data_IF_825753998986
#
_entry.id   IF_825753998986
#
_cell.length_a   1.000
_cell.length_b   1.000
_cell.length_c   1.000
_cell.angle_alpha   90.00
_cell.angle_beta   90.00
_cell.angle_gamma   90.00
#
_symmetry.space_group_name_H-M   'P 1'
#
loop_
_entity.id
_entity.type
_entity.pdbx_description
1 polymer ?
#
# COMPACT_ATOMS: atom_id res chain seq x y z
N UNK A 1 11.34 -12.78 18.69
CA UNK A 1 10.42 -13.28 19.71
C UNK A 1 10.60 -14.00 20.61
N UNK A 2 11.03 -13.45 22.36
CA UNK A 2 11.48 -14.43 22.96
C UNK A 2 11.35 -16.29 22.96
N UNK A 3 12.51 -16.79 23.63
CA UNK A 3 12.03 -18.12 23.95
C UNK A 3 11.20 -18.67 24.63
N UNK A 4 10.93 -17.92 25.85
CA UNK A 4 9.38 -18.24 26.54
C UNK A 4 7.97 -18.20 25.87
N UNK A 5 8.25 -16.86 25.39
CA UNK A 5 7.27 -16.76 23.99
C UNK A 5 6.67 -17.70 23.52
N UNK A 6 7.80 -18.13 22.86
CA UNK A 6 7.62 -19.32 22.08
C UNK A 6 7.14 -21.08 22.84
N UNK A 7 7.60 -20.99 23.77
CA UNK A 7 6.98 -22.10 24.77
C UNK A 7 5.65 -21.67 25.17
N UNK A 8 5.41 -20.69 26.06
CA UNK A 8 3.97 -20.11 26.12
C UNK A 8 2.91 -20.30 24.92
N UNK A 9 3.55 -20.15 23.64
CA UNK A 9 2.76 -20.20 22.67
C UNK A 9 2.18 -21.19 22.36
N UNK A 10 3.07 -22.11 22.44
CA UNK A 10 3.16 -23.92 22.36
C UNK A 10 2.26 -24.68 23.20
N UNK A 11 1.62 -23.58 24.33
CA UNK A 11 0.50 -24.51 25.10
C UNK A 11 -0.81 -24.45 25.28
N UNK A 12 -0.87 -23.22 23.91
CA UNK A 12 -2.35 -22.71 24.00
C UNK A 12 -2.90 -23.71 23.09
N UNK A 13 -4.32 -23.87 23.68
CA UNK A 13 -4.96 -24.89 23.24
C UNK A 13 -5.65 -24.16 21.64
N UNK A 14 -5.31 -24.60 20.62
CA UNK A 14 -6.07 -23.88 19.19
C UNK A 14 -7.32 -24.57 18.85
N UNK A 15 -8.53 -23.78 18.18
CA UNK A 15 -9.51 -23.46 17.96
C UNK A 15 -9.48 -23.39 16.72
N UNK A 16 -9.53 -24.43 15.32
CA UNK A 16 -10.10 -24.42 14.13
C UNK A 16 -10.91 -23.86 13.81
N UNK A 17 -11.13 -23.15 12.30
CA UNK A 17 -12.23 -22.40 11.83
C UNK A 17 -11.72 -22.50 10.12
N UNK A 18 -13.33 -22.72 9.76
CA UNK A 18 -13.13 -22.53 8.28
C UNK A 18 -13.84 -21.30 7.86
N UNK A 19 -13.64 -20.61 6.71
CA UNK A 19 -14.13 -19.63 6.12
C UNK A 19 -13.78 -18.96 4.91
N UNK A 20 -13.58 -17.35 4.27
CA UNK A 20 -13.07 -17.50 3.04
C UNK A 20 -11.88 -16.36 3.17
N UNK A 21 -12.02 -15.90 4.66
CA UNK A 21 -11.05 -15.48 5.58
C UNK A 21 -11.20 -15.75 6.93
N UNK A 22 -11.21 -17.06 7.24
CA UNK A 22 -11.13 -17.56 8.93
C UNK A 22 -10.47 -16.32 9.69
N UNK A 23 -11.97 -15.87 10.58
CA UNK A 23 -11.23 -14.68 11.96
C UNK A 23 -11.90 -15.64 13.25
N UNK A 24 -10.48 -15.53 13.85
CA UNK A 24 -11.20 -15.75 15.67
C UNK A 24 -10.67 -14.07 16.53
N UNK A 25 -11.90 -14.38 16.96
CA UNK A 25 -12.36 -13.34 18.40
C UNK A 25 -12.60 -13.69 20.26
N UNK A 26 -12.08 -13.34 20.51
CA UNK A 26 -12.30 -13.14 21.98
C UNK A 26 -12.14 -12.02 22.74
N UNK A 27 -12.65 -11.48 24.13
CA UNK A 27 -12.73 -10.56 24.72
C UNK A 27 -11.76 -10.91 26.06
N UNK A 28 -11.79 -9.82 26.87
CA UNK A 28 -11.31 -10.04 28.50
C UNK A 28 -11.59 -8.97 29.34
N UNK A 29 -11.96 -8.46 30.44
CA UNK A 29 -12.36 -7.66 31.10
C UNK A 29 -10.79 -7.09 31.49
N UNK A 30 -10.56 -5.13 32.13
CA UNK A 30 -9.50 -5.02 32.41
C UNK A 30 -10.09 -3.59 33.38
N UNK A 31 -9.66 -3.36 34.85
CA UNK A 31 -9.65 -1.80 35.04
C UNK A 31 -8.90 -0.66 34.64
N UNK A 32 -8.28 -1.22 33.56
CA UNK A 32 -7.37 -0.25 32.88
C UNK A 32 -8.21 0.99 32.39
N UNK A 33 -7.32 2.13 32.87
CA UNK A 33 -7.83 3.75 31.69
C UNK A 33 -7.41 3.10 30.19
N UNK A 34 -8.09 3.83 29.19
CA UNK A 34 -7.97 3.80 27.60
C UNK A 34 -6.49 3.96 27.37
N UNK A 35 -6.00 5.31 27.99
CA UNK A 35 -4.18 5.32 27.79
C UNK A 35 -3.38 4.45 28.33
N UNK A 36 -3.93 3.64 29.48
CA UNK A 36 -3.21 3.03 30.12
C UNK A 36 -3.32 1.45 29.18
N UNK A 37 -4.44 1.23 28.90
CA UNK A 37 -4.55 0.26 27.90
C UNK A 37 -3.49 0.35 26.71
N UNK A 38 -3.83 1.36 25.70
CA UNK A 38 -2.73 1.78 24.49
C UNK A 38 -1.53 1.65 25.13
N UNK A 39 -1.11 2.00 25.92
CA UNK A 39 0.61 2.31 26.16
C UNK A 39 0.60 0.26 26.21
N UNK A 40 0.19 -0.25 27.64
CA UNK A 40 0.42 -1.51 27.72
C UNK A 40 0.20 -2.33 26.03
N UNK A 41 -0.94 -2.22 25.64
CA UNK A 41 -1.02 -3.04 23.63
C UNK A 41 0.29 -2.65 23.02
N UNK A 42 1.16 -1.76 23.36
CA UNK A 42 2.06 -0.76 22.48
C UNK A 42 3.54 -1.68 22.67
N UNK A 43 3.27 -2.09 24.24
CA UNK A 43 4.60 -2.83 24.39
C UNK A 43 3.85 -4.38 24.03
N UNK A 44 3.09 -4.70 24.62
CA UNK A 44 2.66 -5.77 23.78
C UNK A 44 2.90 -6.51 22.53
N UNK A 45 2.52 -5.46 21.19
CA UNK A 45 3.59 -5.59 19.99
C UNK A 45 4.75 -5.56 19.91
N UNK A 46 5.46 -4.96 20.79
CA UNK A 46 6.75 -4.88 21.03
C UNK A 46 7.41 -6.15 21.05
N UNK A 47 7.12 -6.34 22.45
CA UNK A 47 7.21 -7.70 23.07
C UNK A 47 7.31 -8.70 21.70
N UNK A 48 5.98 -9.18 21.31
CA UNK A 48 5.71 -9.72 20.18
C UNK A 48 6.09 -10.00 19.06
N UNK A 49 7.15 -8.79 18.89
CA UNK A 49 7.60 -8.45 17.52
C UNK A 49 6.85 -7.62 16.18
N UNK A 50 5.81 -7.73 16.21
CA UNK A 50 4.42 -7.23 15.84
C UNK A 50 4.37 -5.79 15.15
N UNK A 51 4.44 -5.29 13.82
CA UNK A 51 4.16 -4.15 13.59
C UNK A 51 2.66 -3.49 13.48
N UNK A 52 2.67 -2.34 14.19
CA UNK A 52 1.47 -1.67 14.81
C UNK A 52 1.43 -0.63 13.39
N UNK A 53 0.43 -0.89 12.81
CA UNK A 53 -0.21 -0.89 11.28
C UNK A 53 -1.09 0.56 11.20
N UNK A 54 -2.25 0.79 12.36
CA UNK A 54 -3.20 1.54 12.49
C UNK A 54 -3.21 1.80 13.84
N UNK A 55 -3.43 2.88 14.42
CA UNK A 55 -3.76 3.32 15.67
C UNK A 55 -4.97 4.23 15.50
N UNK A 56 -6.18 3.67 15.93
CA UNK A 56 -7.78 4.61 16.34
C UNK A 56 -7.78 4.97 17.96
N UNK A 57 -8.76 5.85 18.04
CA UNK A 57 -9.11 6.34 19.59
C UNK A 57 -9.55 5.05 20.27
N UNK A 58 -9.59 3.79 19.70
CA UNK A 58 -10.70 3.20 20.88
C UNK A 58 -9.91 1.34 20.02
N UNK A 59 -9.06 1.56 19.38
CA UNK A 59 -8.35 0.39 18.44
C UNK A 59 -6.96 0.55 17.84
N UNK A 60 -6.04 -0.74 18.00
CA UNK A 60 -5.09 -0.73 17.22
C UNK A 60 -5.00 -1.92 16.52
N UNK A 61 -4.51 -2.30 15.42
CA UNK A 61 -4.10 -2.82 14.53
C UNK A 61 -2.39 -2.84 14.41
N UNK A 62 -2.25 -4.21 14.35
CA UNK A 62 -1.07 -4.72 13.76
C UNK A 62 -0.85 -5.87 13.02
N UNK A 63 0.39 -5.79 12.00
CA UNK A 63 0.10 -7.17 11.62
C UNK A 63 1.39 -7.84 11.86
N UNK A 64 1.46 -9.28 12.05
CA UNK A 64 2.81 -9.95 11.76
C UNK A 64 3.73 -10.42 10.59
N UNK A 65 4.96 -10.14 11.04
CA UNK A 65 5.80 -10.44 9.86
C UNK A 65 6.61 -12.10 10.28
N UNK A 66 6.79 -12.77 9.21
CA UNK A 66 7.46 -13.92 9.09
C UNK A 66 8.46 -13.93 7.81
N UNK A 67 9.63 -14.02 8.25
CA UNK A 67 10.82 -14.50 6.91
C UNK A 67 10.77 -15.94 7.20
N UNK A 68 10.12 -16.11 5.35
CA UNK A 68 10.04 -17.46 5.03
C UNK A 68 11.28 -17.36 3.59
N UNK A 69 12.06 -18.29 3.24
CA UNK A 69 13.16 -18.17 2.60
C UNK A 69 13.20 -16.90 1.97
N UNK A 70 13.53 -16.17 3.01
CA UNK A 70 14.29 -14.90 2.73
C UNK A 70 13.47 -13.70 1.95
N UNK A 71 12.16 -13.67 1.85
CA UNK A 71 10.75 -13.22 1.87
C UNK A 71 10.21 -12.73 2.90
N UNK A 72 10.09 -11.39 3.39
CA UNK A 72 9.38 -11.09 4.58
C UNK A 72 7.84 -11.00 3.91
N UNK A 73 6.77 -11.74 4.51
CA UNK A 73 5.30 -11.87 4.07
C UNK A 73 4.92 -11.64 5.40
N UNK A 74 3.50 -10.49 5.70
CA UNK A 74 3.01 -10.48 6.53
C UNK A 74 1.38 -11.48 6.25
N UNK A 75 1.50 -12.30 7.86
CA UNK A 75 0.62 -13.97 7.47
C UNK A 75 -0.70 -13.27 8.34
N UNK A 76 -0.76 -12.82 9.29
CA UNK A 76 -1.77 -12.55 9.89
C UNK A 76 -2.28 -11.19 10.67
N UNK A 77 -3.39 -10.28 10.68
CA UNK A 77 -3.27 -9.50 11.25
C UNK A 77 -4.19 -9.36 12.39
N UNK A 78 -4.16 -8.94 13.97
CA UNK A 78 -4.84 -8.05 14.98
C UNK A 78 -5.63 -7.02 14.82
N UNK A 79 -6.22 -6.89 15.39
CA UNK A 79 -7.14 -5.85 16.00
C UNK A 79 -7.90 -6.12 17.27
N UNK A 80 -7.09 -5.08 18.34
CA UNK A 80 -7.75 -5.20 19.70
C UNK A 80 -8.35 -3.42 19.64
N UNK A 81 -9.87 -3.59 20.41
CA UNK A 81 -10.33 -2.81 20.51
C UNK A 81 -11.03 -2.76 21.80
N UNK A 82 -10.60 -1.43 22.39
CA UNK A 82 -11.00 -1.20 23.77
C UNK A 82 -12.30 -0.41 24.06
N UNK A 83 -13.67 -0.82 24.95
CA UNK A 83 -14.20 -0.01 24.94
C UNK A 83 -14.75 -0.19 26.70
N UNK A 84 -14.43 0.32 27.50
CA UNK A 84 -14.93 0.96 29.27
C UNK A 84 -14.64 -0.28 29.86
N UNK A 85 -13.30 -0.66 29.68
CA UNK A 85 -13.01 -1.60 30.39
C UNK A 85 -12.65 -3.16 29.44
N UNK A 86 -14.00 -3.49 28.84
CA UNK A 86 -13.82 -4.45 27.78
C UNK A 86 -12.69 -4.48 26.65
N UNK A 87 -11.92 -5.10 26.42
CA UNK A 87 -11.18 -5.70 25.50
C UNK A 87 -11.50 -6.68 24.27
N UNK A 88 -11.35 -6.12 23.26
CA UNK A 88 -12.21 -6.93 22.30
C UNK A 88 -10.70 -7.43 21.30
N UNK A 89 -10.29 -8.76 21.12
CA UNK A 89 -8.96 -8.87 20.55
C UNK A 89 -9.69 -10.27 19.52
N UNK A 90 -9.51 -9.68 18.27
CA UNK A 90 -9.67 -10.29 16.93
C UNK A 90 -8.40 -10.38 16.04
N UNK A 91 -8.26 -11.79 15.63
CA UNK A 91 -7.44 -12.30 14.46
C UNK A 91 -8.03 -12.99 13.46
N UNK A 92 -7.14 -11.99 12.42
CA UNK A 92 -7.47 -12.86 11.00
C UNK A 92 -6.71 -12.60 10.01
N UNK A 93 -6.61 -14.11 9.36
CA UNK A 93 -5.29 -14.35 8.22
C UNK A 93 -5.48 -13.45 7.24
N UNK A 94 -4.03 -13.14 6.61
CA UNK A 94 -4.60 -12.22 5.34
C UNK A 94 -3.96 -13.12 3.83
N UNK A 95 -3.98 -14.80 4.42
CA UNK A 95 -3.59 -15.09 3.36
C UNK A 95 -5.10 -15.67 2.32
N UNK A 96 -5.09 -16.34 1.22
CA UNK A 96 -5.76 -16.89 0.67
C UNK A 96 -6.26 -18.10 1.17
N UNK A 97 -6.22 -18.42 2.38
CA UNK A 97 -6.54 -20.08 3.13
C UNK A 97 -7.79 -19.77 3.61
N UNK A 98 -8.69 -21.17 3.46
CA UNK A 98 -10.03 -21.16 3.64
C UNK A 98 -9.91 -21.88 5.18
N UNK A 99 -8.78 -22.27 5.30
CA UNK A 99 -8.49 -22.95 6.70
C UNK A 99 -7.99 -22.16 7.63
N UNK A 100 -8.34 -21.81 9.10
CA UNK A 100 -7.53 -21.66 9.79
C UNK A 100 -6.83 -22.66 10.34
N UNK A 101 -5.84 -23.43 11.03
CA UNK A 101 -5.49 -24.41 11.53
C UNK A 101 -5.24 -24.48 12.88
N UNK A 102 -5.95 -23.51 13.72
CA UNK A 102 -5.84 -22.27 15.00
C UNK A 102 -5.22 -21.47 15.58
N UNK A 103 -4.42 -21.38 13.93
CA UNK A 103 -3.36 -19.76 13.67
C UNK A 103 -3.62 -18.98 14.63
N UNK A 104 -5.20 -18.09 14.00
CA UNK A 104 -6.46 -16.90 14.99
C UNK A 104 -6.02 -17.16 16.41
N UNK A 105 -6.80 -18.10 16.85
CA UNK A 105 -7.09 -18.33 18.12
C UNK A 105 -5.49 -18.25 18.82
N UNK A 106 -4.95 -18.75 18.50
CA UNK A 106 -3.65 -18.99 18.61
C UNK A 106 -2.78 -17.52 19.27
N UNK A 107 -2.90 -16.63 18.18
CA UNK A 107 -2.43 -14.84 18.09
C UNK A 107 -3.23 -14.43 19.31
N UNK A 108 -4.97 -14.76 19.10
CA UNK A 108 -5.22 -13.88 20.22
C UNK A 108 -5.02 -14.36 21.40
N UNK A 109 -5.02 -15.68 21.77
CA UNK A 109 -4.55 -16.22 23.08
C UNK A 109 -3.19 -15.72 23.89
N UNK A 110 -2.47 -15.60 22.94
CA UNK A 110 -0.90 -15.36 23.20
C UNK A 110 -0.66 -14.14 23.06
N UNK A 111 -1.43 -12.87 22.33
CA UNK A 111 -1.75 -11.44 22.69
C UNK A 111 -2.42 -11.55 24.46
N UNK A 112 -3.66 -11.84 24.76
CA UNK A 112 -4.14 -11.75 26.24
C UNK A 112 -3.27 -12.15 27.19
N UNK A 113 -2.51 -13.45 27.13
CA UNK A 113 -1.51 -13.12 28.22
C UNK A 113 -0.42 -12.89 28.27
N UNK A 114 0.07 -12.50 27.33
CA UNK A 114 1.29 -11.10 26.95
C UNK A 114 0.77 -9.94 27.88
N UNK A 115 -0.86 -9.70 27.45
CA UNK A 115 -0.97 -8.44 27.53
C UNK A 115 -1.32 -8.87 29.40
N UNK A 116 -1.77 -9.32 29.93
CA UNK A 116 -2.38 -9.91 31.09
C UNK A 116 -0.82 -10.01 31.88
N UNK A 117 0.07 -10.61 31.66
CA UNK A 117 1.38 -10.97 32.19
C UNK A 117 1.99 -8.99 32.43
N UNK A 118 1.88 -8.53 31.20
CA UNK A 118 2.63 -7.13 31.57
C UNK A 118 1.38 -6.18 32.47
N UNK A 119 0.01 -6.37 32.43
CA UNK A 119 -0.42 -5.29 33.16
C UNK A 119 -0.31 -5.98 34.76
N UNK A 120 0.05 -7.43 35.42
CA UNK A 120 0.60 -7.93 36.63
C UNK A 120 1.07 -6.74 36.77
N UNK A 121 2.89 -6.48 36.19
CA UNK A 121 3.42 -6.21 36.74
C UNK A 121 3.65 -4.68 37.33
N UNK A 122 2.46 -3.70 36.57
CA UNK A 122 2.51 -2.48 37.04
C UNK A 122 1.72 -2.42 38.58
N UNK A 123 2.29 -1.54 39.30
CA UNK A 123 1.22 -1.19 40.53
C UNK A 123 0.56 0.28 39.74
N UNK A 124 -0.47 0.49 40.65
CA UNK A 124 -1.57 1.78 40.54
C UNK A 124 -0.39 2.72 40.55
N UNK A 125 0.74 3.58 40.67
CA UNK A 125 1.52 4.36 40.37
C UNK A 125 2.12 4.55 39.28
N UNK A 126 2.55 2.92 38.79
CA UNK A 126 3.39 2.98 37.30
C UNK A 126 2.09 3.35 36.32
N UNK A 127 1.05 2.63 36.73
CA UNK A 127 0.44 3.11 35.69
C UNK A 127 -0.55 4.33 35.42
N UNK A 128 -0.59 5.11 36.73
CA UNK A 128 -0.34 6.36 36.54
C UNK A 128 0.79 7.29 35.79
N UNK A 129 1.77 6.73 35.91
CA UNK A 129 2.70 7.18 35.20
C UNK A 129 2.68 7.39 33.37
N UNK A 130 2.27 5.38 32.96
CA UNK A 130 2.09 5.06 31.62
C UNK A 130 1.04 6.48 31.04
N UNK A 131 0.08 6.43 31.92
CA UNK A 131 -1.34 7.52 31.15
C UNK A 131 -0.21 8.57 30.94
N UNK A 132 0.24 9.18 32.11
CA UNK A 132 0.94 10.38 31.94
C UNK A 132 2.04 10.71 29.88
N UNK A 133 2.67 9.45 30.57
CA UNK A 133 3.20 9.04 29.00
C UNK A 133 2.89 9.44 28.27
N UNK A 134 1.69 8.74 27.89
CA UNK A 134 0.75 8.11 26.91
C UNK A 134 0.05 9.43 26.46
N UNK A 135 -0.21 10.57 27.97
CA UNK A 135 -0.90 11.85 27.77
C UNK A 135 -0.31 13.03 26.62
N UNK A 136 1.35 12.43 27.28
CA UNK A 136 2.58 13.39 26.42
C UNK A 136 2.59 13.23 25.17
N UNK A 137 2.44 11.77 24.88
CA UNK A 137 2.43 11.38 23.50
C UNK A 137 1.09 11.74 22.28
N UNK A 138 -0.09 11.38 22.83
CA UNK A 138 -1.22 12.22 22.47
C UNK A 138 -1.55 13.57 22.56
N UNK A 139 -1.16 14.16 23.75
CA UNK A 139 -1.61 15.79 23.71
C UNK A 139 -0.36 16.14 23.09
N UNK A 140 -0.72 16.71 22.03
CA UNK A 140 0.09 17.67 21.60
C UNK A 140 -0.03 19.13 22.63
N UNK A 141 -0.64 19.48 23.22
CA UNK A 141 -0.43 20.56 24.48
C UNK A 141 1.05 20.70 24.51
N UNK A 142 1.51 19.86 24.90
CA UNK A 142 2.85 20.12 25.07
C UNK A 142 3.86 20.27 24.03
N UNK A 143 3.52 19.95 23.17
CA UNK A 143 4.40 20.30 21.85
C UNK A 143 5.00 21.46 21.63
N UNK A 144 6.62 21.31 21.82
CA UNK A 144 7.42 22.09 21.28
C UNK A 144 8.07 21.97 20.34
N UNK A 145 7.22 23.46 20.06
CA UNK A 145 7.24 24.46 19.07
C UNK A 145 8.93 24.69 18.54
N UNK A 146 9.45 24.04 17.22
CA UNK A 146 10.61 24.29 16.82
C UNK A 146 10.74 25.67 16.33
N UNK A 147 12.24 26.22 17.01
CA UNK A 147 12.30 27.62 17.04
C UNK A 147 12.83 28.15 15.46
N UNK A 148 13.42 27.09 14.56
CA UNK A 148 13.34 26.72 13.38
C UNK A 148 12.86 26.06 12.65
N UNK A 149 12.66 26.00 11.30
CA UNK A 149 12.40 24.85 10.39
C UNK A 149 13.73 24.49 9.49
N UNK A 150 13.40 23.13 9.34
CA UNK A 150 14.42 23.13 8.03
C UNK A 150 14.02 23.57 6.88
N UNK A 151 15.22 24.26 6.11
CA UNK A 151 14.66 25.05 5.09
C UNK A 151 13.88 24.29 3.83
N UNK A 152 12.97 24.89 2.91
CA UNK A 152 12.58 23.88 2.22
C UNK A 152 13.85 24.13 0.77
N UNK A 153 13.50 22.89 0.24
CA UNK A 153 14.59 22.34 -1.16
C UNK A 153 14.28 23.30 -1.91
N UNK A 154 14.89 23.93 -2.88
CA UNK A 154 14.29 24.77 -4.32
C UNK A 154 13.33 23.78 -5.11
N UNK A 155 12.24 24.29 -5.19
CA UNK A 155 11.02 23.53 -5.46
C UNK A 155 10.71 23.79 -7.07
N UNK A 156 10.62 22.55 -7.88
CA UNK A 156 10.54 22.97 -9.46
C UNK A 156 9.09 23.30 -9.60
N UNK A 157 8.41 23.95 -10.56
CA UNK A 157 7.02 24.39 -10.77
C UNK A 157 6.77 22.77 -11.47
N UNK A 158 5.09 21.98 -10.96
CA UNK A 158 4.82 21.22 -11.27
C UNK A 158 4.60 21.11 -13.16
N UNK A 159 5.32 20.40 -13.82
CA UNK A 159 5.57 20.28 -15.14
C UNK A 159 4.86 18.76 -15.35
N UNK A 160 4.05 18.53 -16.18
CA UNK A 160 3.10 17.03 -16.62
C UNK A 160 3.80 16.70 -17.96
N UNK A 161 4.85 17.61 -18.64
CA UNK A 161 5.51 16.87 -19.83
C UNK A 161 6.29 15.74 -19.80
N UNK A 162 6.80 15.96 -18.64
CA UNK A 162 7.63 14.68 -18.30
C UNK A 162 7.64 13.57 -18.25
N UNK A 163 6.49 13.35 -17.51
CA UNK A 163 5.47 12.24 -17.27
C UNK A 163 5.14 11.83 -18.65
N UNK A 164 4.12 12.70 -19.46
CA UNK A 164 3.45 12.22 -20.56
C UNK A 164 4.43 11.89 -21.83
N UNK A 165 5.90 12.33 -21.89
CA UNK A 165 7.17 11.93 -22.87
C UNK A 165 7.76 10.90 -22.58
N UNK A 166 7.90 10.41 -21.19
CA UNK A 166 8.66 9.51 -20.69
C UNK A 166 7.65 8.33 -20.60
N UNK A 167 6.08 8.22 -20.03
CA UNK A 167 5.07 7.49 -20.40
C UNK A 167 4.78 6.48 -21.81
N UNK A 168 4.87 7.19 -22.79
CA UNK A 168 4.92 7.36 -23.97
C UNK A 168 5.96 7.00 -24.68
N UNK A 169 6.89 6.87 -24.38
CA UNK A 169 8.47 6.27 -25.15
C UNK A 169 8.59 4.89 -24.30
N UNK A 170 8.06 4.58 -23.14
CA UNK A 170 8.52 3.50 -22.58
C UNK A 170 7.59 2.72 -23.00
N UNK A 171 5.29 3.07 -22.88
CA UNK A 171 4.71 2.50 -23.51
C UNK A 171 5.06 1.74 -25.20
N UNK A 172 5.89 2.40 -25.49
CA UNK A 172 6.04 1.87 -27.06
C UNK A 172 6.98 0.27 -26.84
N UNK A 173 8.02 1.15 -25.92
CA UNK A 173 9.19 -0.14 -25.89
C UNK A 173 8.74 -1.57 -25.37
N UNK A 174 7.45 -1.00 -24.34
CA UNK A 174 7.08 -2.22 -23.55
C UNK A 174 6.36 -3.13 -24.65
N UNK A 175 5.74 -2.08 -25.57
CA UNK A 175 4.63 -3.09 -26.52
C UNK A 175 5.78 -4.00 -27.36
N UNK A 176 6.36 -3.08 -28.21
CA UNK A 176 7.47 -4.31 -28.70
C UNK A 176 8.15 -5.40 -28.24
N UNK A 177 8.44 -5.41 -26.90
CA UNK A 177 9.05 -6.47 -25.87
C UNK A 177 7.66 -7.27 -25.97
N UNK A 178 6.75 -6.69 -25.64
CA UNK A 178 5.53 -7.83 -25.21
C UNK A 178 5.35 -8.42 -26.66
N UNK A 179 4.91 -7.86 -27.64
CA UNK A 179 4.80 -8.60 -29.54
C UNK A 179 6.13 -9.79 -29.70
N UNK A 180 7.61 -9.55 -29.17
CA UNK A 180 7.91 -10.08 -29.34
C UNK A 180 8.27 -11.67 -28.19
N UNK A 181 7.30 -12.00 -27.50
CA UNK A 181 7.42 -12.59 -25.83
C UNK A 181 6.44 -13.69 -26.98
N UNK A 182 5.13 -12.61 -26.73
CA UNK A 182 3.74 -13.01 -27.67
C UNK A 182 4.10 -13.69 -28.50
N UNK A 183 4.69 -13.98 -29.61
CA UNK A 183 4.98 -14.44 -30.73
C UNK A 183 5.75 -16.09 -30.22
N UNK A 184 6.34 -16.01 -29.69
CA UNK A 184 7.13 -17.23 -29.27
C UNK A 184 6.54 -18.55 -28.00
N UNK A 185 4.80 -17.46 -27.80
CA UNK A 185 4.11 -18.64 -27.06
C UNK A 185 4.72 -19.04 -25.55
N UNK A 186 5.41 -18.53 -25.22
CA UNK A 186 6.02 -18.46 -23.42
C UNK A 186 5.16 -17.55 -22.88
N UNK A 187 4.13 -17.00 -23.15
CA UNK A 187 3.39 -15.27 -22.82
C UNK A 187 2.58 -15.85 -21.80
N UNK A 188 2.46 -15.67 -20.55
CA UNK A 188 2.03 -16.07 -19.26
C UNK A 188 1.68 -14.80 -19.22
N UNK A 189 0.38 -14.64 -19.11
CA UNK A 189 -0.82 -13.24 -19.09
C UNK A 189 -0.31 -12.75 -17.78
N UNK A 190 -0.73 -13.42 -16.82
CA UNK A 190 -0.94 -12.50 -15.49
C UNK A 190 0.48 -11.74 -15.24
N UNK A 191 1.99 -12.83 -15.30
CA UNK A 191 2.95 -12.71 -15.35
C UNK A 191 3.48 -10.90 -15.85
N UNK A 192 3.02 -10.88 -17.37
CA UNK A 192 3.59 -10.36 -17.86
C UNK A 192 2.98 -9.10 -17.57
N UNK A 193 1.35 -8.94 -17.43
CA UNK A 193 0.63 -7.79 -17.21
C UNK A 193 1.33 -7.22 -15.55
N UNK A 194 1.53 -7.93 -15.02
CA UNK A 194 2.32 -7.39 -13.45
C UNK A 194 3.47 -6.54 -13.92
N UNK A 195 4.05 -7.32 -14.65
CA UNK A 195 5.64 -7.12 -15.14
C UNK A 195 5.46 -5.65 -15.44
N UNK A 196 4.96 -5.64 -16.72
CA UNK A 196 4.43 -4.42 -17.72
C UNK A 196 3.78 -2.96 -16.88
N UNK A 197 3.07 -3.25 -15.62
CA UNK A 197 2.29 -2.51 -14.70
C UNK A 197 3.55 -2.22 -13.82
N UNK A 198 4.09 -2.82 -13.66
CA UNK A 198 5.14 -2.04 -12.60
C UNK A 198 6.22 -1.36 -12.87
N UNK A 199 6.81 -1.69 -14.65
CA UNK A 199 7.76 -1.19 -15.16
C UNK A 199 7.10 -0.12 -15.49
N UNK A 200 5.95 0.00 -16.46
CA UNK A 200 5.19 1.46 -16.54
C UNK A 200 5.44 2.64 -15.57
N UNK A 201 4.31 2.09 -13.97
CA UNK A 201 4.78 2.88 -13.06
C UNK A 201 5.74 3.39 -12.56
N UNK A 202 6.78 2.54 -12.36
CA UNK A 202 8.10 2.83 -12.34
C UNK A 202 9.04 4.49 -13.14
N UNK A 203 8.51 4.20 -14.80
CA UNK A 203 8.96 4.59 -15.81
C UNK A 203 7.87 6.39 -15.15
N UNK A 204 6.52 6.34 -14.87
CA UNK A 204 5.88 7.72 -14.75
C UNK A 204 6.45 8.21 -13.05
N UNK A 205 6.75 7.03 -12.16
CA UNK A 205 8.05 7.84 -10.73
C UNK A 205 8.66 8.05 -11.45
N UNK A 206 9.61 8.08 -12.29
CA UNK A 206 10.98 9.03 -12.74
C UNK A 206 10.38 10.02 -13.40
N UNK A 207 9.23 10.22 -13.99
CA UNK A 207 8.63 11.31 -14.72
C UNK A 207 8.21 12.39 -14.05
N UNK A 208 7.51 11.88 -12.64
CA UNK A 208 6.96 12.54 -11.70
C UNK A 208 7.79 13.43 -10.88
N UNK A 209 9.18 12.49 -10.47
CA UNK A 209 10.20 13.52 -9.99
C UNK A 209 11.43 14.32 -10.80
N UNK A 210 10.96 14.13 -11.74
CA UNK A 210 11.81 15.01 -12.54
C UNK A 210 10.50 16.46 -13.12
N UNK A 211 9.62 16.22 -13.24
CA UNK A 211 8.53 17.12 -13.68
C UNK A 211 8.00 17.99 -12.13
N UNK A 212 8.07 17.19 -10.93
CA UNK A 212 7.30 18.14 -9.48
C UNK A 212 5.98 17.38 -9.73
N UNK A 213 5.58 16.37 -10.69
CA UNK A 213 3.26 16.84 -10.63
C UNK A 213 3.60 15.26 -10.09
N UNK A 214 2.45 15.73 -9.30
CA UNK A 214 1.92 14.78 -7.78
C UNK A 214 0.14 14.54 -8.19
N UNK A 215 -0.64 15.47 -9.45
CA UNK A 215 -1.99 15.42 -9.74
C UNK A 215 -2.30 13.68 -9.73
N UNK A 216 -2.73 12.83 -9.00
CA UNK A 216 -3.14 11.20 -9.55
C UNK A 216 -4.02 11.43 -10.49
N UNK A 217 -5.20 12.04 -10.36
CA UNK A 217 -5.93 12.23 -11.24
C UNK A 217 -5.31 11.98 -12.66
N UNK A 218 -4.77 13.51 -12.99
CA UNK A 218 -4.09 13.16 -14.44
C UNK A 218 -3.07 12.37 -14.45
N UNK A 219 -2.33 11.74 -13.93
CA UNK A 219 -1.50 10.48 -13.79
C UNK A 219 -2.43 9.29 -13.71
N UNK A 220 -2.81 8.98 -13.47
CA UNK A 220 -4.24 8.07 -14.27
C UNK A 220 -4.69 7.83 -15.16
N UNK A 221 -5.42 9.31 -15.86
CA UNK A 221 -5.39 9.45 -17.25
C UNK A 221 -3.79 8.95 -18.24
N UNK A 222 -3.06 9.44 -17.40
CA UNK A 222 -1.68 9.29 -18.55
C UNK A 222 -1.53 7.47 -18.48
N UNK A 223 -1.61 7.07 -17.35
CA UNK A 223 -1.42 5.54 -17.05
C UNK A 223 -2.11 4.65 -18.01
N UNK A 224 -3.38 5.17 -18.22
CA UNK A 224 -5.04 4.47 -18.72
C UNK A 224 -4.41 4.32 -20.49
N UNK A 225 -4.33 5.85 -20.96
CA UNK A 225 -3.55 6.04 -22.27
C UNK A 225 -2.30 5.53 -22.44
N UNK A 226 -1.47 5.36 -21.46
CA UNK A 226 0.29 4.28 -21.73
C UNK A 226 -0.50 2.99 -21.94
N UNK A 227 -0.98 2.15 -21.27
CA UNK A 227 -1.74 1.39 -21.20
C UNK A 227 -2.46 0.70 -22.24
N UNK A 228 -2.85 1.65 -23.27
CA UNK A 228 -4.31 1.34 -24.20
C UNK A 228 -2.86 1.40 -25.57
N UNK A 229 -2.18 2.18 -25.39
CA UNK A 229 -0.57 2.42 -26.59
C UNK A 229 0.13 1.17 -26.08
N UNK A 230 0.18 0.31 -25.02
CA UNK A 230 0.70 -1.20 -24.86
C UNK A 230 0.07 -1.93 -25.61
N UNK A 231 -1.29 -1.67 -25.31
CA UNK A 231 -2.08 -3.19 -26.02
C UNK A 231 -2.04 -3.30 -27.60
N UNK A 232 -2.56 -1.51 -27.87
CA UNK A 232 -2.64 -1.59 -29.59
C UNK A 232 -1.11 -1.66 -30.36
N UNK A 233 0.08 -1.02 -29.61
CA UNK A 233 1.33 -1.31 -30.41
C UNK A 233 1.44 -2.86 -30.08
N UNK A 234 1.43 -3.52 -29.67
CA UNK A 234 1.22 -5.08 -29.16
C UNK A 234 0.66 -5.58 -30.19
N UNK A 235 -0.22 -5.01 -30.71
CA UNK A 235 -1.16 -6.08 -32.10
C UNK A 235 -0.38 -5.72 -33.42
N UNK A 236 0.31 -4.18 -33.38
CA UNK A 236 0.68 -3.25 -34.47
C UNK A 236 1.79 -4.51 -34.47
N UNK A 237 3.29 -4.53 -33.46
CA UNK A 237 4.44 -4.91 -33.69
C UNK A 237 4.46 -6.57 -33.84
N UNK A 238 3.03 -7.32 -33.37
CA UNK A 238 2.97 -8.39 -33.71
C UNK A 238 3.04 -8.75 -35.30
N UNK A 239 1.78 -7.80 -35.92
CA UNK A 239 1.29 -8.03 -37.02
C UNK A 239 2.77 -7.82 -38.16
N UNK A 240 3.19 -6.77 -37.85
CA UNK A 240 4.82 -6.57 -38.23
C UNK A 240 5.96 -7.71 -38.56
N UNK A 241 5.61 -8.17 -36.94
CA UNK A 241 6.76 -9.75 -36.65
C UNK A 241 6.43 -10.47 -37.55
N UNK A 242 4.96 -11.21 -37.52
CA UNK A 242 4.54 -12.02 -37.96
C UNK A 242 5.13 -12.31 -39.84
N UNK A 243 4.72 -10.88 -40.28
CA UNK A 243 4.63 -10.52 -41.98
C UNK A 243 5.94 -10.59 -42.15
N UNK A 244 7.08 -10.04 -41.24
CA UNK A 244 8.84 -10.53 -41.63
C UNK A 244 9.08 -11.36 -41.24
N UNK A 245 8.69 -12.56 -40.20
CA UNK A 245 9.19 -13.55 -39.96
C UNK A 245 8.55 -14.76 -41.03
N UNK A 246 7.37 -14.60 -41.70
CA UNK A 246 7.13 -15.77 -42.30
C UNK A 246 7.12 -15.59 -43.87
N UNK A 247 7.68 -14.41 -44.42
CA UNK A 247 7.72 -13.63 -45.44
C UNK A 247 6.24 -13.72 -46.66
N UNK A 248 5.00 -13.79 -45.98
CA UNK A 248 3.89 -13.25 -45.98
C UNK A 248 3.44 -11.93 -47.01
N UNK A 249 2.67 -11.88 -48.35
CA UNK A 249 2.53 -10.81 -49.62
C UNK A 249 1.69 -9.78 -47.71
N UNK A 250 1.63 -8.56 -48.30
CA UNK A 250 1.29 -7.29 -47.30
C UNK A 250 -0.26 -7.41 -47.53
N UNK A 251 -0.57 -8.38 -46.71
CA UNK A 251 -2.38 -8.10 -45.85
C UNK A 251 -2.13 -6.81 -45.14
N UNK A 252 -2.94 -6.22 -45.26
CA UNK A 252 -3.61 -4.63 -44.40
C UNK A 252 -3.61 -5.21 -42.98
N UNK A 253 -3.21 -4.36 -42.29
CA UNK A 253 -3.65 -4.84 -40.75
C UNK A 253 -4.81 -5.24 -40.21
N UNK A 254 -5.81 -4.40 -40.52
CA UNK A 254 -7.47 -4.84 -40.31
C UNK A 254 -7.66 -6.30 -40.85
N UNK A 255 -7.10 -6.38 -42.09
CA UNK A 255 -7.77 -8.17 -42.57
C UNK A 255 -6.68 -9.00 -41.64
N UNK A 256 -5.37 -8.59 -40.82
CA UNK A 256 -4.93 -9.72 -40.53
C UNK A 256 -5.79 -9.14 -38.44
N UNK A 257 -6.34 -8.77 -38.46
CA UNK A 257 -7.22 -8.51 -37.34
C UNK A 257 -8.28 -9.72 -37.02
N UNK A 258 -9.04 -9.26 -38.45
CA UNK A 258 -9.85 -10.33 -39.00
C UNK A 258 -9.70 -11.80 -39.10
N UNK A 259 -8.60 -12.06 -39.64
CA UNK A 259 -8.07 -13.16 -39.93
C UNK A 259 -7.46 -13.91 -38.32
N UNK A 260 -7.81 -13.09 -37.45
CA UNK A 260 -6.65 -13.17 -35.59
C UNK A 260 -8.17 -13.48 -35.11
N UNK A 261 -9.30 -12.68 -35.37
CA UNK A 261 -10.73 -12.75 -34.75
C UNK A 261 -11.32 -14.09 -35.17
N UNK A 262 -11.32 -14.67 -36.44
CA UNK A 262 -12.06 -15.56 -37.10
C UNK A 262 -11.25 -17.02 -36.46
N UNK A 263 -9.95 -16.90 -35.99
CA UNK A 263 -8.51 -18.13 -35.73
C UNK A 263 -9.44 -18.37 -34.15
N UNK A 264 -9.57 -16.85 -33.76
CA UNK A 264 -9.72 -16.82 -32.47
C UNK A 264 -8.92 -17.18 -30.80
N UNK A 265 -8.82 -17.88 -29.74
CA UNK A 265 -7.97 -18.35 -28.83
C UNK A 265 -8.37 -19.55 -28.93
N UNK A 266 -7.25 -20.27 -29.33
CA UNK A 266 -7.14 -21.31 -28.99
C UNK A 266 -6.12 -21.90 -27.86
N UNK A 267 -6.19 -22.44 -26.82
CA UNK A 267 -5.70 -22.80 -25.56
C UNK A 267 -5.23 -25.13 -25.53
N UNK A 268 -4.14 -25.15 -25.72
CA UNK A 268 -4.20 -26.33 -25.90
C UNK A 268 -5.20 -27.06 -27.06
N UNK A 269 -6.26 -27.78 -26.68
CA UNK A 269 -7.53 -28.16 -27.57
C UNK A 269 -8.61 -27.74 -27.53
N UNK A 270 -8.74 -26.55 -26.47
CA UNK A 270 -10.02 -26.06 -26.73
C UNK A 270 -9.47 -24.58 -27.31
N UNK A 271 -10.54 -24.76 -28.03
CA UNK A 271 -10.91 -23.13 -29.18
C UNK A 271 -12.06 -22.75 -28.25
N UNK A 272 -11.96 -21.39 -28.16
CA UNK A 272 -12.71 -20.50 -27.24
C UNK A 272 -13.16 -19.57 -28.11
N UNK A 273 -12.60 -19.59 -29.21
CA UNK A 273 -13.22 -18.49 -30.61
C UNK A 273 -12.88 -17.31 -30.35
N UNK A 274 -13.62 -16.74 -30.94
CA UNK A 274 -13.51 -14.96 -31.17
C UNK A 274 -13.64 -14.30 -29.87
N UNK A 275 -14.55 -14.69 -28.59
CA UNK A 275 -15.27 -14.52 -27.89
C UNK A 275 -13.75 -14.58 -25.92
N UNK A 276 -13.42 -15.77 -26.48
CA UNK A 276 -12.39 -16.15 -25.61
C UNK A 276 -11.19 -15.03 -25.74
N UNK A 277 -10.86 -14.49 -27.13
CA UNK A 277 -9.94 -13.81 -27.60
C UNK A 277 -10.19 -12.37 -26.99
N UNK A 278 -11.52 -11.78 -27.47
CA UNK A 278 -11.65 -10.61 -26.85
C UNK A 278 -11.69 -10.41 -25.10
N UNK A 279 -12.03 -11.54 -25.13
CA UNK A 279 -12.38 -11.57 -23.11
C UNK A 279 -10.93 -11.42 -22.71
N UNK A 280 -9.67 -12.22 -23.27
CA UNK A 280 -8.57 -12.35 -22.77
C UNK A 280 -7.90 -11.00 -22.84
N UNK A 281 -8.50 -10.33 -24.03
CA UNK A 281 -7.76 -8.77 -24.50
C UNK A 281 -8.09 -7.54 -23.46
N UNK A 282 -9.53 -7.50 -23.06
CA UNK A 282 -10.11 -7.33 -21.94
C UNK A 282 -9.63 -7.44 -20.32
N UNK A 283 -9.18 -8.87 -19.72
CA UNK A 283 -8.49 -9.10 -18.84
C UNK A 283 -6.64 -8.52 -18.80
N UNK A 284 -6.18 -8.63 -19.92
CA UNK A 284 -5.20 -7.91 -20.20
C UNK A 284 -4.81 -6.19 -20.22
N UNK A 285 -6.16 -5.47 -20.69
CA UNK A 285 -5.78 -4.48 -20.28
C UNK A 285 -6.26 -3.74 -18.97
N UNK A 286 -6.97 -4.66 -18.52
CA UNK A 286 -7.54 -4.47 -17.23
C UNK A 286 -6.56 -5.09 -15.90
N UNK A 287 -5.69 -5.96 -16.41
CA UNK A 287 -4.24 -6.11 -14.97
C UNK A 287 -3.57 -5.36 -14.98
N UNK A 288 -3.08 -4.94 -16.84
CA UNK A 288 -1.52 -3.81 -16.64
C UNK A 288 -2.21 -2.58 -16.39
N UNK A 289 -3.36 -2.16 -16.22
CA UNK A 289 -3.61 -1.09 -15.59
C UNK A 289 -4.09 -1.53 -14.01
N UNK A 290 -4.71 -2.02 -13.68
CA UNK A 290 -4.72 -2.44 -11.95
C UNK A 290 -3.40 -2.31 -11.07
N UNK A 291 -2.59 -3.49 -11.89
CA UNK A 291 -0.74 -3.54 -10.77
C UNK A 291 -0.45 -1.87 -11.57
N UNK A 292 -0.57 -1.58 -12.73
CA UNK A 292 0.14 -0.17 -12.79
C UNK A 292 0.23 1.01 -11.60
N UNK A 293 -1.25 0.96 -11.41
CA UNK A 293 -2.52 1.91 -10.57
C UNK A 293 -1.61 1.90 -9.23
N UNK A 294 -1.96 0.52 -8.94
CA UNK A 294 -1.64 0.44 -7.49
C UNK A 294 -0.28 0.51 -7.47
N UNK A 295 1.11 0.34 -7.90
CA UNK A 295 2.35 0.91 -8.16
C UNK A 295 2.28 2.33 -8.06
N UNK A 296 2.18 3.09 -9.12
CA UNK A 296 1.96 4.09 -9.34
C UNK A 296 1.33 4.99 -7.90
N UNK A 297 0.45 4.23 -7.42
CA UNK A 297 -0.21 5.28 -6.12
C UNK A 297 0.59 5.39 -5.08
N UNK A 298 1.59 3.75 -4.93
CA UNK A 298 2.62 3.84 -3.71
C UNK A 298 3.35 4.90 -3.82
N UNK A 299 4.14 4.87 -5.43
CA UNK A 299 5.01 5.45 -5.54
C UNK A 299 5.07 7.15 -5.18
N UNK A 300 3.45 7.47 -5.25
CA UNK A 300 3.32 8.90 -5.60
C UNK A 300 3.14 9.22 -4.05
N UNK A 301 2.49 8.42 -3.26
CA UNK A 301 2.34 8.74 -1.58
C UNK A 301 3.75 8.37 -1.41
N UNK A 302 4.39 7.61 -1.12
CA UNK A 302 6.20 7.41 -1.11
C UNK A 302 6.99 9.01 -1.54
N UNK A 303 6.72 9.49 -2.57
CA UNK A 303 7.34 10.36 -3.28
C UNK A 303 7.03 11.65 -2.60
N UNK A 304 5.53 12.41 -1.95
CA UNK A 304 4.91 13.09 -1.73
C UNK A 304 5.37 13.03 0.26
N UNK A 305 5.76 12.06 0.83
CA UNK A 305 6.00 12.25 2.27
C UNK A 305 7.24 12.17 2.04
N UNK A 306 8.65 12.20 1.34
CA UNK A 306 9.87 11.74 1.50
C UNK A 306 10.34 13.32 0.68
N UNK A 307 9.76 14.47 0.21
CA UNK A 307 10.19 15.68 -0.12
C UNK A 307 9.68 16.26 1.20
N UNK A 308 9.31 16.27 1.78
CA UNK A 308 9.13 17.65 2.72
C UNK A 308 9.92 16.78 4.19
N UNK A 309 10.58 17.68 5.47
CA UNK A 309 10.95 17.03 5.95
C UNK A 309 10.31 17.01 7.66
N UNK A 310 10.29 15.89 7.76
CA UNK A 310 9.18 15.36 8.77
C UNK A 310 9.07 16.48 9.57
N UNK A 311 10.13 17.33 10.19
CA UNK A 311 9.94 18.21 11.26
C UNK A 311 8.68 19.28 11.00
N UNK A 312 8.36 19.52 9.46
CA UNK A 312 7.55 20.08 8.74
C UNK A 312 6.10 20.15 8.97
N UNK A 313 6.29 18.43 8.61
CA UNK A 313 4.84 18.12 8.23
C UNK A 313 4.73 17.91 10.02
N UNK A 314 5.09 17.29 10.74
CA UNK A 314 4.73 17.44 12.12
C UNK A 314 4.09 18.41 12.78
N UNK A 315 4.64 19.65 12.46
CA UNK A 315 4.47 20.68 12.83
C UNK A 315 3.43 21.71 12.49
N UNK A 316 2.87 20.90 10.86
CA UNK A 316 1.97 21.78 10.05
C UNK A 316 1.04 20.78 10.83
N UNK A 317 0.80 19.69 10.92
CA UNK A 317 -0.39 19.00 11.43
C UNK A 317 -0.78 18.66 12.89
N UNK A 318 0.61 19.65 13.89
CA UNK A 318 0.51 20.34 15.42
C UNK A 318 -0.79 21.37 15.11
N UNK A 319 -0.67 22.48 14.36
CA UNK A 319 -1.11 23.39 13.89
C UNK A 319 -2.76 22.95 13.50
N UNK A 320 -3.28 22.35 12.62
CA UNK A 320 -4.04 21.56 12.03
C UNK A 320 -5.00 21.19 13.14
N UNK A 321 -4.84 20.59 14.67
CA UNK A 321 -5.33 19.85 15.67
C UNK A 321 -5.65 20.65 16.36
N UNK A 322 -4.75 21.92 16.55
CA UNK A 322 -4.67 23.19 17.44
C UNK A 322 -6.17 23.82 16.67
N UNK A 323 -6.56 23.75 15.95
CA UNK A 323 -7.84 24.25 14.82
C UNK A 323 -7.83 25.34 14.15
N UNK A 324 -6.24 25.64 13.94
CA UNK A 324 -5.95 26.46 13.00
C UNK A 324 -6.51 25.92 12.15
N UNK A 325 -7.68 26.95 11.06
CA UNK A 325 -6.97 26.79 9.53
C UNK A 325 -5.88 27.21 8.51
N UNK A 326 -6.29 26.18 7.36
CA UNK A 326 -5.21 26.44 6.19
C UNK A 326 -4.43 27.58 5.93
N UNK A 327 -5.21 28.57 6.08
CA UNK A 327 -4.61 29.95 5.81
C UNK A 327 -3.63 29.78 7.05
N UNK A 328 -4.19 30.14 8.33
CA UNK A 328 -3.38 30.16 9.25
C UNK A 328 -2.21 29.86 9.44
N UNK A 329 -1.75 28.21 9.25
CA UNK A 329 -1.04 27.21 9.21
C UNK A 329 -0.08 27.93 8.18
N UNK A 330 -0.25 28.42 6.97
CA UNK A 330 0.32 28.81 5.84
C UNK A 330 1.26 29.91 6.44
N UNK A 331 0.61 30.59 7.29
CA UNK A 331 0.99 31.96 7.84
C UNK A 331 1.98 31.70 8.93
N UNK A 332 2.47 30.84 9.44
CA UNK A 332 2.97 30.36 10.79
C UNK A 332 4.09 29.74 10.21
N UNK A 333 3.96 29.04 8.80
CA UNK A 333 4.86 28.51 8.10
C UNK A 333 6.08 29.45 7.18
N UNK A 334 5.07 30.54 6.97
CA UNK A 334 5.47 31.56 6.17
C UNK A 334 6.74 32.60 7.14
N UNK A 335 6.47 32.37 8.61
CA UNK A 335 7.54 32.86 9.62
C UNK A 335 8.45 32.27 9.96
N UNK A 336 8.39 30.79 9.84
CA UNK A 336 9.85 29.85 10.00
C UNK A 336 10.00 29.77 8.91
N UNK A 337 10.10 30.35 7.16
CA UNK A 337 11.15 30.92 6.01
C UNK A 337 10.08 29.65 5.33
N UNK A 338 9.04 28.95 5.11
CA UNK A 338 8.07 28.19 4.60
C UNK A 338 7.27 29.02 3.70
N UNK A 339 7.60 30.19 2.93
CA UNK A 339 7.13 30.92 2.15
C UNK A 339 6.49 31.16 0.68
N UNK A 340 7.09 30.09 0.05
CA UNK A 340 6.46 30.16 -1.16
C UNK A 340 5.55 29.03 -1.46
N UNK A 341 4.43 29.53 -2.00
CA UNK A 341 3.14 28.50 -2.17
C UNK A 341 3.19 27.48 -2.48
N UNK A 342 4.14 26.92 -3.51
CA UNK A 342 4.35 25.42 -3.50
C UNK A 342 5.00 25.23 -2.67
N UNK A 343 6.29 25.15 -2.00
CA UNK A 343 6.51 25.10 -0.76
C UNK A 343 5.11 24.05 0.01
N UNK A 344 4.53 25.11 0.19
CA UNK A 344 3.54 25.11 1.51
C UNK A 344 2.39 24.00 1.03
N UNK A 345 2.20 24.17 -0.10
CA UNK A 345 1.10 23.28 -1.00
C UNK A 345 1.92 21.65 -0.78
N UNK A 346 3.14 21.24 -0.89
CA UNK A 346 4.02 20.46 -0.74
C UNK A 346 3.86 19.60 0.64
N UNK A 347 3.82 20.51 1.80
CA UNK A 347 3.64 20.34 3.13
C UNK A 347 2.09 19.68 3.21
N UNK A 348 1.15 20.11 2.96
CA UNK A 348 -0.49 19.53 2.25
C UNK A 348 -0.78 18.50 2.22
N UNK A 349 -0.03 18.38 0.99
CA UNK A 349 0.01 17.01 0.00
C UNK A 349 0.74 16.16 0.69
N UNK A 350 1.42 16.45 1.82
CA UNK A 350 2.69 15.61 2.06
C UNK A 350 1.60 14.52 3.64
N UNK A 351 0.74 15.55 4.11
CA UNK A 351 0.05 15.07 4.96
C UNK A 351 -1.03 14.32 5.13
N UNK A 352 -1.14 14.40 3.51
CA UNK A 352 -2.74 13.84 3.08
C UNK A 352 -2.08 12.62 2.67
N UNK A 353 -0.66 12.54 2.31
CA UNK A 353 0.20 11.46 1.52
C UNK A 353 0.54 10.49 3.03
N UNK A 354 0.55 10.96 4.61
CA UNK A 354 0.94 10.40 5.10
C UNK A 354 -0.44 9.66 5.91
N UNK A 355 -1.62 10.22 5.60
CA UNK A 355 -2.78 9.32 5.70
C UNK A 355 -3.31 8.65 4.84
N UNK A 356 -3.32 8.91 3.56
CA UNK A 356 -3.17 7.89 2.86
C UNK A 356 -2.39 6.42 2.99
N UNK A 357 -1.16 6.81 3.09
CA UNK A 357 -0.01 5.84 3.77
C UNK A 357 -0.43 4.90 4.54
N UNK A 358 -1.42 5.07 5.86
CA UNK A 358 -1.69 4.62 6.68
C UNK A 358 -3.32 3.58 6.30
N UNK A 359 -4.20 4.27 5.33
CA UNK A 359 -5.14 3.35 4.81
C UNK A 359 -4.93 2.20 4.13
N UNK A 360 -3.83 2.93 3.28
CA UNK A 360 -3.46 1.70 1.92
C UNK A 360 -2.67 0.11 3.45
N UNK A 361 -1.54 0.70 4.29
CA UNK A 361 -1.43 -0.53 4.77
C UNK A 361 -2.34 -1.12 5.53
N UNK A 362 -3.64 -0.28 5.67
CA UNK A 362 -4.68 -1.18 6.60
C UNK A 362 -5.44 -1.83 5.50
N UNK A 363 -5.45 -1.65 4.80
CA UNK A 363 -6.20 -2.69 3.38
C UNK A 363 -5.39 -3.87 2.99
N UNK A 364 -3.96 -3.59 3.13
CA UNK A 364 -3.01 -4.36 2.42
C UNK A 364 -2.23 -5.91 3.23
#
# INVERSE_FOLDING_TARGET
MTPELKELERQIIKKHKFGFTPKYESGFQTCLSEKAFFAITNQVFEKLEWDIIYIDEHAVEAKRKVKSLGITQYTESIIISYNYGSITVKSESLGSEMWDNGRNSKRVHLFMLVFQDIEKNYNREDLKQLEKEQESIENWDNYIIPKELPKPKNVKKPTIIFVFVIGILISIILAFLLAKISITGRYIIFLFEFLVGLALAFSIKQGIKLGNYTNLTKLKYILILCTLIIFVGTQIFEYYIILIENNFEKIGFFEFMKIRLQQGLTIKDLNIGSIGLIISWIIQLFLTFIFGFLFLTRFLINYLIKRVPQEVTEFAYYLIIKGKDEHEVRKELTYLGWSDEISQNEVFEAIDGIQGNNELNRTR
#
